data_IF_446914786885
#
_entry.id   IF_446914786885
#
_cell.length_a   1.000
_cell.length_b   1.000
_cell.length_c   1.000
_cell.angle_alpha   90.00
_cell.angle_beta   90.00
_cell.angle_gamma   90.00
#
_symmetry.space_group_name_H-M   'P 1'
#
loop_
_entity.id
_entity.type
_entity.pdbx_description
1 polymer ?
#
# COMPACT_ATOMS: atom_id res chain seq x y z
N UNK A 1 11.34 -7.16 19.79
CA UNK A 1 10.93 -8.15 18.24
C UNK A 1 9.13 -7.27 18.77
N UNK A 2 8.30 -7.59 19.70
CA UNK A 2 6.79 -7.09 19.94
C UNK A 2 7.19 -5.51 19.58
N UNK A 3 8.08 -4.49 20.12
CA UNK A 3 8.21 -3.42 19.71
C UNK A 3 8.34 -2.50 18.31
N UNK A 4 8.57 -3.48 17.18
CA UNK A 4 8.46 -2.83 16.15
C UNK A 4 7.09 -3.27 15.45
N UNK A 5 6.36 -4.45 15.71
CA UNK A 5 4.93 -4.65 15.79
C UNK A 5 4.32 -3.38 16.03
N UNK A 6 4.31 -3.26 17.22
CA UNK A 6 3.56 -1.99 18.00
C UNK A 6 3.92 -0.53 17.29
N UNK A 7 5.07 0.25 16.71
CA UNK A 7 5.83 0.50 16.38
C UNK A 7 5.31 0.66 14.77
N UNK A 8 4.77 -0.55 13.83
CA UNK A 8 4.50 -0.64 12.33
C UNK A 8 2.35 -0.24 12.73
N UNK A 9 2.02 -1.20 13.77
CA UNK A 9 0.51 -0.62 14.23
C UNK A 9 0.21 0.46 14.69
N UNK A 10 0.82 1.44 15.33
CA UNK A 10 1.10 2.75 15.65
C UNK A 10 1.21 3.73 13.90
N UNK A 11 1.44 3.38 13.10
CA UNK A 11 2.16 3.78 11.68
C UNK A 11 0.90 4.84 11.30
N UNK A 12 0.98 6.22 11.28
CA UNK A 12 -0.01 6.76 10.69
C UNK A 12 -0.22 6.69 9.36
N UNK A 13 -1.86 6.18 9.35
CA UNK A 13 -2.02 5.87 7.92
C UNK A 13 -1.92 4.63 7.44
N UNK A 14 -1.57 3.55 8.23
CA UNK A 14 -1.19 2.05 8.13
C UNK A 14 -2.73 1.50 7.65
N UNK A 15 -3.34 1.57 8.07
CA UNK A 15 -5.31 1.64 7.91
C UNK A 15 -5.62 1.84 6.79
N UNK A 16 -4.86 2.93 6.39
CA UNK A 16 -5.70 3.42 5.11
C UNK A 16 -5.04 2.68 4.20
N UNK A 17 -3.80 2.66 4.37
CA UNK A 17 -2.82 2.33 3.64
C UNK A 17 -3.01 0.54 2.95
N UNK A 18 -3.41 0.00 3.89
CA UNK A 18 -4.04 -1.54 3.85
C UNK A 18 -5.32 -1.49 3.61
N UNK A 19 -6.18 -0.72 3.69
CA UNK A 19 -7.74 -0.70 3.08
C UNK A 19 -7.72 -0.05 1.61
N UNK A 20 -6.70 1.09 1.10
CA UNK A 20 -5.88 0.87 -0.23
C UNK A 20 -5.42 -0.07 -1.05
N UNK A 21 -4.74 -0.91 -0.57
CA UNK A 21 -4.02 -2.27 -0.73
C UNK A 21 -5.62 -3.44 -1.07
N UNK A 22 -6.37 -3.05 -0.49
CA UNK A 22 -7.15 -4.52 -0.58
C UNK A 22 -8.47 -3.94 -1.71
N UNK A 23 -8.56 -2.53 -1.74
CA UNK A 23 -9.31 -2.36 -2.72
C UNK A 23 -9.12 -2.07 -4.10
N UNK A 24 -7.15 -1.47 -3.88
CA UNK A 24 -6.52 -2.30 -5.43
C UNK A 24 -6.42 -3.40 -5.90
N UNK A 25 -6.57 -4.59 -4.77
CA UNK A 25 -6.49 -6.07 -5.28
C UNK A 25 -7.58 -6.62 -5.58
N UNK A 26 -8.96 -6.09 -5.38
CA UNK A 26 -9.83 -6.48 -6.08
C UNK A 26 -9.96 -5.68 -7.28
N UNK A 27 -9.44 -4.51 -7.86
CA UNK A 27 -9.60 -3.90 -8.84
C UNK A 27 -8.24 -4.50 -9.87
N UNK A 28 -7.47 -5.73 -9.20
CA UNK A 28 -6.26 -5.97 -10.37
C UNK A 28 -5.99 -6.72 -11.48
N UNK A 29 -7.63 -7.24 -11.81
CA UNK A 29 -7.99 -7.30 -13.42
C UNK A 29 -7.15 -6.88 -14.35
N UNK A 30 -6.68 -5.37 -14.28
CA UNK A 30 -6.24 -4.98 -15.03
C UNK A 30 -5.09 -4.72 -14.58
N UNK A 31 -3.91 -5.62 -15.87
CA UNK A 31 -2.49 -5.67 -15.43
C UNK A 31 -1.19 -4.82 -15.26
N UNK A 32 -1.62 -4.91 -13.17
CA UNK A 32 -0.84 -3.62 -12.33
C UNK A 32 -1.04 -1.92 -12.63
N UNK A 33 -1.69 -1.86 -13.60
CA UNK A 33 -1.68 -0.26 -13.89
C UNK A 33 -3.14 0.21 -13.10
N UNK A 34 -4.34 -0.62 -13.32
CA UNK A 34 -5.44 -0.45 -12.66
C UNK A 34 -5.22 -0.56 -11.02
N UNK A 35 -4.53 -1.07 -10.31
CA UNK A 35 -3.59 -1.22 -9.19
C UNK A 35 -3.30 0.13 -8.42
N UNK A 36 -2.51 0.87 -9.28
CA UNK A 36 -1.72 1.92 -9.38
C UNK A 36 -2.76 3.08 -9.24
N UNK A 37 -3.79 2.84 -10.17
CA UNK A 37 -4.42 4.29 -10.28
C UNK A 37 -5.14 4.37 -9.06
N UNK A 38 -5.66 3.01 -7.79
CA UNK A 38 -6.44 2.93 -6.91
C UNK A 38 -5.28 3.27 -5.64
N UNK A 39 -4.15 2.71 -6.06
CA UNK A 39 -3.56 2.34 -4.39
C UNK A 39 -2.27 3.86 -4.00
N UNK A 40 -1.51 4.32 -5.58
CA UNK A 40 -0.81 5.59 -5.37
C UNK A 40 -1.32 6.59 -4.97
N UNK A 41 -2.56 7.06 -4.83
CA UNK A 41 -3.58 8.42 -4.27
C UNK A 41 -3.90 8.49 -2.87
N UNK A 42 -3.69 7.10 -1.87
CA UNK A 42 -3.85 7.07 -1.24
C UNK A 42 -2.57 6.83 -0.22
N UNK A 43 -1.71 5.65 -0.98
CA UNK A 43 -0.09 5.54 -0.31
C UNK A 43 0.35 6.65 -0.05
N UNK A 44 0.98 7.58 -1.18
CA UNK A 44 1.32 8.91 -1.51
C UNK A 44 1.06 9.95 -0.27
N UNK A 45 -0.47 9.41 0.66
CA UNK A 45 -0.42 10.66 1.28
C UNK A 45 0.39 10.30 2.92
N UNK A 46 0.81 9.11 2.80
CA UNK A 46 1.77 8.66 4.11
C UNK A 46 3.22 8.12 3.80
N UNK A 47 3.54 7.68 2.67
CA UNK A 47 4.74 7.05 2.42
C UNK A 47 5.31 7.86 0.96
N UNK A 48 6.75 8.07 1.83
CA UNK A 48 7.37 8.94 0.54
C UNK A 48 7.59 8.10 -0.87
N UNK A 49 7.64 8.90 -2.39
CA UNK A 49 7.53 8.13 -3.23
C UNK A 49 8.02 7.06 -3.59
N UNK A 50 9.15 6.67 -3.40
CA UNK A 50 9.84 5.48 -3.14
C UNK A 50 9.25 4.29 -2.07
N UNK A 51 9.06 4.42 -1.29
CA UNK A 51 7.84 3.51 -0.60
C UNK A 51 6.91 3.01 -0.88
N UNK A 52 6.42 4.25 -1.65
CA UNK A 52 4.87 3.99 -2.17
C UNK A 52 4.73 2.94 -3.51
N UNK A 53 6.19 3.02 -4.33
CA UNK A 53 6.16 2.33 -4.94
C UNK A 53 6.72 0.89 -5.22
N UNK A 54 7.57 1.12 -4.11
CA UNK A 54 7.99 -0.26 -3.68
C UNK A 54 6.66 -1.28 -3.33
N UNK A 55 5.86 -1.07 -2.19
CA UNK A 55 4.71 -1.52 -1.77
C UNK A 55 4.17 -2.04 -3.04
N UNK A 56 3.17 -0.63 -3.89
CA UNK A 56 3.35 -1.18 -5.15
C UNK A 56 3.58 -2.52 -6.00
N UNK A 57 4.87 -2.20 -6.34
CA UNK A 57 5.90 -3.51 -7.06
C UNK A 57 5.88 -4.45 -6.20
N UNK A 58 6.04 -4.79 -4.91
CA UNK A 58 5.23 -5.66 -3.80
C UNK A 58 4.39 -6.64 -4.40
N UNK A 59 3.13 -5.67 -3.76
CA UNK A 59 1.88 -6.41 -3.97
C UNK A 59 1.37 -6.63 -5.55
N UNK A 60 1.67 -6.06 -6.58
CA UNK A 60 1.78 -6.28 -7.89
C UNK A 60 2.43 -7.55 -8.76
N UNK A 61 3.76 -7.86 -7.89
CA UNK A 61 4.93 -9.27 -8.03
C UNK A 61 3.83 -10.51 -7.64
N UNK A 62 3.28 -10.39 -6.37
CA UNK A 62 2.78 -11.83 -5.59
C UNK A 62 1.28 -11.77 -5.57
#
# INVERSE_FOLDING_TARGET
>A
MSDLLTEALTYPGLGWIALGALIAGAVRGFSGFGTALVFLPVAGQFLSPIWALTVLTVMDAF
#
